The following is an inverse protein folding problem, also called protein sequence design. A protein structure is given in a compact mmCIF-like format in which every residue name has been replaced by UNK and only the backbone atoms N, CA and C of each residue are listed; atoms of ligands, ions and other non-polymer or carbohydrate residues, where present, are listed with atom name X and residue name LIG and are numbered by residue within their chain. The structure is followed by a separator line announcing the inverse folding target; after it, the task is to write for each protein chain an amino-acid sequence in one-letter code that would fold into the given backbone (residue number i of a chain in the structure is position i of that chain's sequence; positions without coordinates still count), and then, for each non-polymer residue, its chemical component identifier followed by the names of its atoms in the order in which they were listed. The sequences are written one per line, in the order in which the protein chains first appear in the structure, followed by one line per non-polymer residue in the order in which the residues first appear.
data_IF_926489548019
#
_entry.id   IF_926489548019
#
_cell.length_a   1.000
_cell.length_b   1.000
_cell.length_c   1.000
_cell.angle_alpha   90.00
_cell.angle_beta   90.00
_cell.angle_gamma   90.00
#
_symmetry.space_group_name_H-M   'P 1'
#
loop_
_entity.id
_entity.type
_entity.pdbx_description
1 polymer ?
#
# COMPACT_ATOMS: atom_id res chain seq x y z
N UNK A 1 -16.35 13.17 -2.59
CA UNK A 1 -15.31 12.18 -3.21
C UNK A 1 -15.05 10.98 -3.28
N UNK A 2 -15.04 10.34 -4.21
CA UNK A 2 -15.42 8.70 -4.81
C UNK A 2 -15.01 8.26 -3.41
N UNK A 3 -15.77 6.88 -3.12
CA UNK A 3 -15.40 6.03 -1.78
C UNK A 3 -14.22 5.22 -2.54
N UNK A 4 -13.49 4.96 -1.73
CA UNK A 4 -12.18 3.98 -2.08
C UNK A 4 -12.21 2.62 -2.15
N UNK A 5 -12.91 1.74 -3.27
CA UNK A 5 -12.53 0.61 -3.70
C UNK A 5 -11.50 -0.53 -3.45
N UNK A 6 -11.45 -0.94 -2.52
CA UNK A 6 -10.14 -1.90 -2.27
C UNK A 6 -10.57 -3.49 -3.25
N UNK A 7 -9.78 -3.99 -4.27
CA UNK A 7 -10.03 -5.06 -5.32
C UNK A 7 -8.81 -5.42 -5.08
N UNK A 8 -8.98 -6.95 -6.18
CA UNK A 8 -8.01 -7.62 -7.03
C UNK A 8 -7.10 -8.61 -5.77
N UNK A 9 -6.00 -9.23 -6.30
CA UNK A 9 -5.49 -10.58 -5.22
C UNK A 9 -4.56 -9.42 -4.77
N UNK A 10 -4.39 -9.62 -3.50
CA UNK A 10 -3.37 -8.69 -2.39
C UNK A 10 -2.34 -9.79 -2.06
N UNK A 11 -1.16 -8.89 -2.36
CA UNK A 11 -0.18 -9.65 -1.89
C UNK A 11 0.71 -8.56 -0.79
N UNK A 12 1.09 -9.35 -0.02
CA UNK A 12 2.25 -8.36 1.71
C UNK A 12 3.43 -8.17 0.90
N UNK A 13 3.91 -6.94 1.39
CA UNK A 13 5.24 -6.05 0.79
C UNK A 13 5.88 -6.55 2.31
N UNK A 14 5.39 -6.84 3.71
CA UNK A 14 6.39 -6.67 4.69
C UNK A 14 5.61 -5.43 5.50
N UNK A 15 6.17 -4.56 6.21
CA UNK A 15 6.09 -3.85 7.34
C UNK A 15 7.46 -2.36 7.32
N UNK A 16 6.93 -1.33 7.09
CA UNK A 16 7.49 -0.22 6.91
C UNK A 16 9.06 -0.50 8.44
N UNK A 17 10.21 0.48 8.38
CA UNK A 17 11.14 -0.02 9.12
C UNK A 17 10.60 0.88 10.39
N UNK A 18 9.63 1.01 11.14
CA UNK A 18 9.21 1.99 12.01
C UNK A 18 8.17 0.66 12.41
N UNK A 19 8.01 -0.04 11.70
CA UNK A 19 6.66 -1.12 12.10
C UNK A 19 5.40 -0.34 12.49
N UNK A 20 5.38 0.67 11.91
CA UNK A 20 3.63 1.31 12.11
C UNK A 20 2.74 1.10 10.98
N UNK A 21 2.90 0.69 9.70
CA UNK A 21 2.27 0.13 8.77
C UNK A 21 2.59 -1.23 7.93
N UNK A 22 1.71 -1.52 7.78
CA UNK A 22 1.69 -2.94 6.65
C UNK A 22 1.53 -2.38 5.27
N UNK A 23 2.39 -2.89 4.62
CA UNK A 23 2.32 -2.74 2.93
C UNK A 23 1.74 -3.94 2.24
N UNK A 24 0.76 -3.25 0.91
CA UNK A 24 0.43 -4.58 0.07
C UNK A 24 0.54 -4.02 -1.16
N UNK A 25 0.26 -4.67 -1.99
CA UNK A 25 0.01 -4.52 -3.60
C UNK A 25 -1.32 -5.07 -3.67
N UNK A 26 -2.01 -4.18 -4.35
CA UNK A 26 -3.53 -4.50 -4.44
C UNK A 26 -4.26 -3.57 -5.32
N UNK A 27 -5.57 -3.99 -6.08
CA UNK A 27 -6.02 -2.53 -6.43
C UNK A 27 -6.95 -1.84 -5.69
N UNK A 28 -7.18 -0.62 -6.10
CA UNK A 28 -7.39 0.62 -5.27
C UNK A 28 -8.45 1.22 -6.87
N UNK A 29 -9.22 0.94 -6.93
CA UNK A 29 -10.50 1.73 -7.60
C UNK A 29 -9.69 1.41 -9.32
N UNK A 30 -9.46 -0.15 -9.55
CA UNK A 30 -9.03 -0.83 -10.37
C UNK A 30 -7.60 -0.38 -10.85
N UNK A 31 -7.25 0.62 -10.23
CA UNK A 31 -5.53 0.84 -10.25
C UNK A 31 -4.54 0.18 -9.49
N UNK A 32 -3.73 -0.59 -9.72
CA UNK A 32 -2.63 -1.32 -9.01
C UNK A 32 -1.48 -0.48 -8.16
N UNK A 33 -1.57 -0.53 -6.84
CA UNK A 33 -1.05 0.42 -5.92
C UNK A 33 -0.42 -0.40 -4.73
N UNK A 34 0.71 0.44 -4.71
CA UNK A 34 1.14 0.02 -2.92
C UNK A 34 0.43 0.46 -1.99
N UNK A 35 0.22 -0.51 -1.43
CA UNK A 35 -1.25 0.35 -0.09
C UNK A 35 -0.63 0.69 1.10
N UNK A 36 -0.84 1.01 2.11
CA UNK A 36 -0.43 1.13 3.31
C UNK A 36 -1.93 1.26 4.63
N UNK A 37 -1.59 0.13 5.08
CA UNK A 37 -2.29 0.15 6.30
C UNK A 37 -1.80 0.17 7.81
N UNK A 38 -2.37 0.73 8.64
CA UNK A 38 -1.74 1.01 9.86
C UNK A 38 -2.24 -0.13 10.81
N UNK A 39 -0.60 -0.39 11.29
CA UNK A 39 -0.66 -1.69 12.30
C UNK A 39 -1.81 -1.65 13.67
N UNK A 40 -2.37 -2.60 14.05
CA UNK A 40 -2.90 -2.59 15.61
C UNK A 40 -1.96 -2.75 16.96
N UNK A 41 -2.18 -2.38 17.71
CA UNK A 41 -1.09 -2.86 19.00
C UNK A 41 -1.49 -4.58 18.74
N UNK A 42 -0.30 -4.60 18.76
CA UNK A 42 -0.03 -6.54 18.74
C UNK A 42 0.98 -6.29 17.32
N UNK A 43 0.92 -5.54 16.85
CA UNK A 43 1.69 -5.51 14.92
C UNK A 43 0.41 -6.10 13.97
N UNK A 44 -0.77 -6.47 13.76
CA UNK A 44 -0.99 -6.82 12.89
C UNK A 44 -2.02 -5.84 12.02
N UNK A 45 -2.27 -6.64 10.97
CA UNK A 45 -3.38 -5.59 9.55
C UNK A 45 -4.55 -6.59 9.13
N UNK A 46 -5.60 -6.02 9.22
CA UNK A 46 -6.76 -6.29 8.44
C UNK A 46 -6.47 -6.33 6.96
N UNK A 47 -5.83 -5.24 6.51
CA UNK A 47 -5.54 -5.35 5.16
C UNK A 47 -7.09 -4.66 4.45
N UNK A 48 -7.92 -3.69 4.81
CA UNK A 48 -9.26 -3.38 4.52
C UNK A 48 -9.79 -2.04 4.40
N UNK A 49 -10.67 -1.55 4.48
CA UNK A 49 -11.26 -0.35 4.83
C UNK A 49 -10.98 0.40 5.86
N UNK A 50 -10.80 -0.51 7.19
CA UNK A 50 -11.11 -0.49 8.48
C UNK A 50 -9.34 0.09 9.03
N UNK A 51 -8.64 -0.34 8.25
CA UNK A 51 -7.18 0.18 8.96
C UNK A 51 -6.46 0.77 7.44
N UNK A 52 -6.97 1.20 6.13
CA UNK A 52 -6.13 1.71 5.06
C UNK A 52 -5.79 3.17 5.42
N UNK A 53 -4.73 3.30 5.20
CA UNK A 53 -4.27 5.27 5.18
C UNK A 53 -3.80 5.27 4.08
N UNK A 54 -3.17 4.66 2.66
CA UNK A 54 -3.63 5.33 1.98
C UNK A 54 -2.97 4.05 0.58
N UNK A 55 -3.21 4.71 -0.56
CA UNK A 55 -2.71 4.06 -1.52
C UNK A 55 -1.39 4.80 -3.12
N UNK A 56 -0.57 4.12 -3.42
CA UNK A 56 0.46 4.90 -4.33
C UNK A 56 0.61 4.21 -4.92
N UNK A 57 0.05 4.75 -6.42
CA UNK A 57 0.24 4.02 -7.89
C UNK A 57 1.31 3.31 -8.20
N UNK A 58 1.67 1.91 -8.64
CA UNK A 58 2.69 1.81 -9.01
C UNK A 58 3.55 2.41 -9.87
N UNK A 59 2.79 2.56 -11.07
CA UNK A 59 3.11 3.62 -12.26
C UNK A 59 4.18 4.63 -11.35
N UNK A 60 3.88 5.41 -10.22
CA UNK A 60 4.46 6.52 -9.60
C UNK A 60 5.46 5.86 -9.25
N UNK A 61 5.55 4.79 -8.04
CA UNK A 61 7.18 4.16 -7.67
C UNK A 61 7.71 3.88 -8.36
N UNK A 62 7.80 3.30 -9.98
CA UNK A 62 8.40 3.27 -10.76
C UNK A 62 8.81 4.10 -11.54
N UNK A 63 7.99 5.21 -11.89
CA UNK A 63 8.78 6.42 -12.55
C UNK A 63 9.59 7.46 -10.92
N UNK A 64 9.44 7.05 -10.10
CA UNK A 64 10.41 7.51 -8.96
C UNK A 64 11.87 7.02 -8.65
N UNK A 65 11.68 5.78 -8.92
CA UNK A 65 12.72 4.90 -8.39
C UNK A 65 13.90 4.60 -10.09
N UNK A 66 13.33 5.28 -10.94
CA UNK A 66 14.27 5.45 -12.19
C UNK A 66 14.93 6.48 -11.52
N UNK A 67 14.96 7.99 -10.47
CA UNK A 67 15.51 8.93 -10.23
C UNK A 67 16.28 8.31 -9.44
N UNK A 68 16.33 7.37 -9.07
CA UNK A 68 17.37 6.93 -7.55
C UNK A 68 18.21 5.31 -7.59
N UNK A 69 17.54 4.85 -8.96
CA UNK A 69 18.65 3.43 -9.20
C UNK A 69 19.54 3.81 -10.14
N UNK A 70 19.17 4.97 -10.94
CA UNK A 70 20.29 5.34 -11.93
C UNK A 70 21.53 5.98 -11.65
N UNK A 71 22.27 5.76 -10.65
CA UNK A 71 23.66 5.72 -10.53
C UNK A 71 24.84 4.99 -11.01
#
# INVERSE_FOLDING_TARGET
MEDVKLGGTMVTLGTDLNREYAWCLRKVNEVDCICLHKRMPGGSSYFNEKDFVTAIPLERVESCAKLLIRG
#
